data_IF_179577219854
#
_entry.id   IF_179577219854
#
_cell.length_a   1.000
_cell.length_b   1.000
_cell.length_c   1.000
_cell.angle_alpha   90.00
_cell.angle_beta   90.00
_cell.angle_gamma   90.00
#
_symmetry.space_group_name_H-M   'P 1'
#
loop_
_entity.id
_entity.type
_entity.pdbx_description
1 polymer ?
#
# COMPACT_ATOMS: atom_id res chain seq x y z
N UNK A 1 10.05 18.87 -3.56
CA UNK A 1 9.67 17.34 -4.11
C UNK A 1 9.15 17.65 -5.18
N UNK A 2 9.00 16.92 -5.76
CA UNK A 2 8.07 17.09 -7.19
C UNK A 2 6.94 15.95 -6.68
N UNK A 3 5.86 15.92 -7.04
CA UNK A 3 5.11 14.96 -6.85
C UNK A 3 5.36 13.60 -7.48
N UNK A 4 4.83 12.35 -8.00
CA UNK A 4 5.57 11.61 -9.10
C UNK A 4 4.64 10.96 -10.07
N UNK A 5 3.20 11.55 -9.08
CA UNK A 5 1.69 11.18 -9.86
C UNK A 5 1.55 12.05 -10.19
N UNK A 6 0.43 12.20 -11.39
CA UNK A 6 -0.33 12.86 -12.12
C UNK A 6 -1.58 12.33 -12.00
N UNK A 7 -2.15 13.34 -11.02
CA UNK A 7 -4.23 12.94 -10.12
C UNK A 7 -4.43 13.69 -11.60
N UNK A 8 -4.08 14.67 -12.84
CA UNK A 8 -5.14 14.95 -13.60
C UNK A 8 -5.06 13.78 -14.20
N UNK A 9 -4.35 12.79 -14.90
CA UNK A 9 -4.14 11.81 -15.65
C UNK A 9 -5.19 10.93 -14.81
N UNK A 10 -5.05 10.63 -13.58
CA UNK A 10 -5.17 9.36 -12.55
C UNK A 10 -6.70 9.69 -12.28
N UNK A 11 -7.38 10.96 -12.12
CA UNK A 11 -8.57 11.15 -12.59
C UNK A 11 -9.54 11.00 -13.37
N UNK A 12 -8.87 11.63 -14.64
CA UNK A 12 -9.30 11.04 -16.09
C UNK A 12 -9.50 9.53 -16.10
N UNK A 13 -8.74 8.90 -15.72
CA UNK A 13 -8.62 7.25 -15.45
C UNK A 13 -9.82 6.30 -14.41
N UNK A 14 -9.39 7.04 -13.26
CA UNK A 14 -10.32 5.99 -12.80
C UNK A 14 -11.13 7.01 -11.81
N UNK A 15 -11.69 8.11 -11.59
CA UNK A 15 -12.07 9.15 -10.97
C UNK A 15 -13.90 8.91 -11.22
N UNK A 16 -14.38 7.96 -11.93
CA UNK A 16 -15.89 8.23 -12.18
C UNK A 16 -16.40 6.73 -10.81
N UNK A 17 -15.14 6.04 -11.04
CA UNK A 17 -15.19 4.94 -9.81
C UNK A 17 -14.44 4.69 -8.27
N UNK A 18 -13.64 5.46 -8.46
CA UNK A 18 -12.48 5.39 -7.00
C UNK A 18 -12.20 6.99 -6.48
N UNK A 19 -12.16 6.85 -5.22
CA UNK A 19 -11.57 8.69 -4.54
C UNK A 19 -9.78 8.21 -4.60
N UNK A 20 -9.13 9.14 -4.53
CA UNK A 20 -7.79 8.72 -3.70
C UNK A 20 -7.50 9.11 -2.56
N UNK A 21 -7.12 8.24 -1.19
CA UNK A 21 -7.13 8.53 0.55
C UNK A 21 -5.72 8.51 0.16
N UNK A 22 -4.92 9.75 -0.08
CA UNK A 22 -3.77 10.18 -0.32
C UNK A 22 -2.88 10.61 1.29
N UNK A 23 -1.70 9.72 1.43
CA UNK A 23 -0.83 9.50 2.34
C UNK A 23 0.26 10.00 2.29
N UNK A 24 1.03 10.92 2.23
CA UNK A 24 2.15 11.56 2.11
C UNK A 24 2.77 11.71 3.19
N UNK A 25 4.14 11.15 2.97
CA UNK A 25 5.18 11.44 4.00
C UNK A 25 5.04 12.61 4.73
N UNK A 26 4.98 13.05 6.26
CA UNK A 26 4.37 13.67 6.73
C UNK A 26 5.55 14.92 6.58
N UNK A 27 6.71 14.67 6.29
CA UNK A 27 7.94 15.84 5.68
C UNK A 27 7.51 16.53 4.56
N UNK A 28 6.77 15.97 3.42
CA UNK A 28 6.17 16.82 2.00
C UNK A 28 4.30 17.27 2.73
N UNK A 29 3.62 16.64 3.70
CA UNK A 29 2.44 16.62 3.63
C UNK A 29 1.78 18.04 3.63
N UNK A 30 2.71 19.13 4.28
CA UNK A 30 2.32 20.39 4.06
C UNK A 30 2.76 21.83 2.90
N UNK A 31 3.67 20.84 1.98
CA UNK A 31 4.05 21.07 0.97
C UNK A 31 3.08 20.97 -0.79
N UNK A 32 2.19 19.99 -0.45
CA UNK A 32 1.06 19.57 -1.67
C UNK A 32 0.33 20.29 -1.30
N UNK A 33 -0.62 20.97 -2.56
CA UNK A 33 -1.74 21.95 -2.84
C UNK A 33 -2.21 20.61 -3.24
N UNK A 34 -3.55 20.08 -3.07
CA UNK A 34 -4.62 19.25 -3.77
C UNK A 34 -6.16 19.99 -3.56
N UNK A 35 -6.04 21.13 -3.61
CA UNK A 35 -6.98 21.73 -3.54
C UNK A 35 -7.67 21.79 -5.11
N UNK A 36 -6.92 21.46 -6.74
CA UNK A 36 -7.21 21.58 -7.45
C UNK A 36 -8.19 20.09 -7.77
N UNK A 37 -7.53 19.07 -6.58
CA UNK A 37 -8.60 17.85 -7.24
C UNK A 37 -9.41 17.51 -5.78
N UNK A 38 -10.19 17.98 -5.46
CA UNK A 38 -11.18 18.49 -4.45
C UNK A 38 -12.52 17.36 -5.42
N UNK A 39 -12.80 16.34 -4.02
CA UNK A 39 -13.72 14.98 -4.69
C UNK A 39 -13.13 14.14 -5.22
N UNK A 40 -12.12 14.34 -5.30
CA UNK A 40 -10.84 12.95 -6.09
C UNK A 40 -10.12 12.41 -5.32
N UNK A 41 -8.98 13.35 -4.60
CA UNK A 41 -8.12 13.53 -3.91
C UNK A 41 -8.43 14.14 -2.35
N UNK A 42 -8.47 12.66 -1.36
CA UNK A 42 -8.30 13.41 0.17
C UNK A 42 -7.03 13.07 0.95
N UNK A 43 -6.62 14.76 1.28
CA UNK A 43 -5.42 14.06 2.21
C UNK A 43 -5.69 14.03 3.53
N UNK A 44 -5.04 12.49 3.51
CA UNK A 44 -5.25 11.65 5.18
C UNK A 44 -3.97 12.13 5.61
N UNK A 45 -3.18 12.53 5.69
CA UNK A 45 -1.66 12.55 5.95
C UNK A 45 -2.01 13.23 7.66
N UNK A 46 -3.37 13.14 8.28
CA UNK A 46 -3.28 13.58 9.68
C UNK A 46 -4.27 12.77 10.28
N UNK A 47 -4.48 11.98 9.58
CA UNK A 47 -5.52 10.79 10.00
C UNK A 47 -4.40 9.69 10.78
N UNK A 48 -5.19 10.46 12.18
CA UNK A 48 -4.06 9.08 13.11
C UNK A 48 -4.52 7.46 13.31
N UNK A 49 -5.59 7.08 12.82
CA UNK A 49 -6.22 5.43 12.81
C UNK A 49 -5.37 5.02 11.41
N UNK A 50 -4.27 4.69 11.10
CA UNK A 50 -4.29 3.99 9.31
C UNK A 50 -4.85 2.58 9.41
N UNK A 51 -5.03 1.98 10.32
CA UNK A 51 -5.59 0.96 10.09
C UNK A 51 -7.22 1.04 9.73
N UNK A 52 -7.78 2.22 10.08
CA UNK A 52 -9.05 2.59 9.94
C UNK A 52 -9.03 2.93 7.73
N UNK A 53 -7.98 3.52 7.65
CA UNK A 53 -7.87 3.98 6.53
C UNK A 53 -7.82 2.59 5.61
N UNK A 54 -6.80 1.50 6.21
CA UNK A 54 -6.70 0.37 5.08
C UNK A 54 -8.37 -0.61 5.34
N UNK A 55 -8.87 -0.62 6.60
CA UNK A 55 -10.02 -0.82 6.23
C UNK A 55 -11.59 -0.40 5.41
N UNK A 56 -11.49 0.35 4.99
CA UNK A 56 -12.47 1.45 4.02
C UNK A 56 -11.51 1.09 2.65
N UNK A 57 -10.63 0.94 2.18
CA UNK A 57 -9.54 0.90 1.17
C UNK A 57 -9.92 -0.13 0.22
N UNK A 58 -10.38 -0.60 -1.06
CA UNK A 58 -10.60 -1.24 -1.83
C UNK A 58 -9.24 -1.81 -2.22
N UNK A 59 -8.28 -0.80 -2.55
CA UNK A 59 -7.09 -1.21 -3.39
C UNK A 59 -5.55 0.01 -2.24
N UNK A 60 -4.68 -0.91 -2.21
CA UNK A 60 -3.73 0.27 -1.77
C UNK A 60 -2.37 0.22 -2.85
N UNK A 61 -2.07 1.42 -3.11
CA UNK A 61 -0.84 1.88 -3.61
C UNK A 61 0.00 1.94 -2.63
N UNK A 62 1.21 1.44 -3.05
CA UNK A 62 2.49 2.36 -2.10
C UNK A 62 3.36 2.11 -3.24
N UNK A 63 4.84 2.44 -2.67
CA UNK A 63 6.03 2.49 -3.08
C UNK A 63 6.77 1.17 -2.59
N UNK A 64 7.81 1.84 -1.41
CA UNK A 64 8.54 0.81 -0.69
C UNK A 64 8.40 0.65 0.71
N UNK A 65 7.21 1.10 1.06
CA UNK A 65 6.98 1.71 2.46
C UNK A 65 6.27 -0.24 3.03
N UNK A 66 6.46 -0.16 4.23
CA UNK A 66 5.96 -1.63 4.74
C UNK A 66 4.63 -1.38 5.13
N UNK A 67 3.85 -0.79 4.81
CA UNK A 67 2.17 -0.67 5.19
C UNK A 67 1.35 -1.42 4.31
N UNK A 68 2.13 -2.37 3.00
CA UNK A 68 1.83 -3.61 2.62
C UNK A 68 1.31 -4.78 3.63
N UNK A 69 2.21 -5.14 4.22
CA UNK A 69 2.12 -6.27 5.33
C UNK A 69 1.02 -6.12 5.96
N UNK A 70 1.00 -5.05 6.74
CA UNK A 70 -0.56 -4.86 7.45
C UNK A 70 -1.92 -5.01 6.77
N UNK A 71 -2.26 -4.24 5.50
CA UNK A 71 -3.02 -4.24 4.47
C UNK A 71 -3.22 -5.65 3.78
N UNK A 72 -2.08 -6.30 3.36
CA UNK A 72 -2.02 -7.86 3.17
C UNK A 72 -2.77 -8.92 4.06
N UNK A 73 -2.95 -8.68 4.95
CA UNK A 73 -4.08 -9.44 6.17
C UNK A 73 -6.00 -9.13 5.68
N UNK A 74 -6.19 -7.94 4.86
CA UNK A 74 -7.49 -7.47 4.42
C UNK A 74 -7.84 -8.62 2.97
N UNK A 75 -6.81 -9.01 2.14
CA UNK A 75 -6.47 -9.82 0.88
C UNK A 75 -7.08 -9.38 0.09
N UNK A 76 -6.90 -7.72 -0.05
CA UNK A 76 -7.28 -6.71 -1.22
C UNK A 76 -6.53 -6.81 -1.99
N UNK A 77 -6.39 -5.91 -3.53
CA UNK A 77 -5.38 -5.18 -3.85
C UNK A 77 -4.57 -4.46 -3.82
N UNK A 78 -2.45 -5.03 -3.76
CA UNK A 78 -1.45 -4.01 -3.45
C UNK A 78 -1.04 -3.72 -4.83
N UNK A 79 -1.15 -2.83 -5.27
CA UNK A 79 -0.11 -1.95 -6.65
C UNK A 79 1.14 -1.52 -5.72
N UNK A 80 1.95 -1.74 -6.62
CA UNK A 80 3.44 -1.26 -6.19
C UNK A 80 3.98 -0.43 -6.95
N UNK A 81 4.03 0.73 -6.81
CA UNK A 81 4.77 2.21 -7.83
C UNK A 81 5.73 2.67 -7.67
N UNK A 82 6.91 1.86 -8.37
CA UNK A 82 8.18 1.68 -8.30
C UNK A 82 8.69 2.62 -9.50
N UNK A 83 8.64 3.89 -9.36
CA UNK A 83 8.87 4.89 -10.71
C UNK A 83 10.30 5.14 -10.63
N UNK A 84 11.07 4.59 -9.44
CA UNK A 84 12.62 5.55 -9.17
C UNK A 84 12.87 3.68 -8.78
N UNK A 85 12.71 2.94 -9.19
CA UNK A 85 13.03 1.75 -8.80
C UNK A 85 15.16 1.79 -9.00
N UNK A 86 15.75 1.67 -10.10
CA UNK A 86 16.86 1.65 -10.54
C UNK A 86 17.55 2.57 -9.62
N UNK A 87 17.05 4.17 -9.41
CA UNK A 87 17.80 4.74 -8.60
C UNK A 87 17.73 4.62 -6.89
N UNK A 88 16.19 4.03 -6.53
CA UNK A 88 16.44 3.10 -4.65
C UNK A 88 17.01 2.17 -5.05
N UNK A 89 17.56 1.59 -5.81
CA UNK A 89 18.18 0.27 -5.75
C UNK A 89 20.08 0.44 -5.81
N UNK A 90 20.15 1.49 -6.28
CA UNK A 90 21.58 1.58 -6.29
C UNK A 90 22.29 2.96 -5.50
N UNK A 91 21.47 3.69 -4.40
CA UNK A 91 21.75 4.79 -3.92
C UNK A 91 21.20 4.34 -2.09
N UNK A 92 20.12 3.43 -2.51
CA UNK A 92 19.19 3.98 -0.84
C UNK A 92 19.71 2.66 -0.10
N UNK A 93 18.94 1.70 -0.73
CA UNK A 93 18.98 0.36 0.66
C UNK A 93 18.79 -0.99 -0.44
N UNK A 94 19.22 -2.36 -0.06
CA UNK A 94 19.13 -3.11 -0.15
C UNK A 94 17.49 -3.44 0.11
N UNK A 95 15.98 -4.60 -0.81
CA UNK A 95 15.29 -4.79 -0.08
C UNK A 95 15.63 -5.78 0.71
N UNK A 96 14.39 -5.78 1.87
CA UNK A 96 14.21 -6.73 2.82
C UNK A 96 13.77 -8.14 2.18
N UNK A 97 12.61 -7.59 1.24
CA UNK A 97 12.45 -9.02 0.86
C UNK A 97 12.63 -8.73 -0.91
N UNK A 98 12.22 -10.18 -1.35
CA UNK A 98 12.85 -10.00 -3.13
C UNK A 98 11.41 -9.32 -3.84
N UNK A 99 11.55 -8.78 -5.18
CA UNK A 99 10.51 -8.18 -5.59
C UNK A 99 9.58 -9.51 -6.04
N UNK A 100 10.23 -10.46 -6.22
CA UNK A 100 9.26 -11.82 -6.82
C UNK A 100 8.42 -12.57 -5.44
N UNK A 101 8.38 -12.26 -4.76
CA UNK A 101 7.92 -11.86 -3.39
C UNK A 101 6.64 -11.14 -2.91
N UNK A 102 6.51 -10.13 -3.68
CA UNK A 102 5.69 -9.01 -3.20
C UNK A 102 4.35 -9.79 -3.92
N UNK A 103 2.71 -9.44 -3.23
CA UNK A 103 1.56 -10.05 -3.05
C UNK A 103 1.05 -9.44 -4.73
N UNK A 104 1.84 -8.54 -5.26
CA UNK A 104 0.71 -7.41 -6.42
C UNK A 104 1.62 -7.24 -7.47
N UNK A 105 1.23 -6.34 -8.37
CA UNK A 105 1.66 -6.10 -9.45
C UNK A 105 2.62 -4.30 -9.06
N UNK A 106 3.79 -4.62 -9.83
CA UNK A 106 4.84 -3.71 -9.60
C UNK A 106 4.66 -3.14 -11.00
N UNK A 107 4.26 -1.85 -10.88
CA UNK A 107 4.32 -0.83 -12.14
C UNK A 107 5.43 0.20 -11.99
N UNK A 108 6.08 0.99 -12.91
CA UNK A 108 7.28 1.72 -12.57
C UNK A 108 6.73 2.74 -13.29
N UNK A 109 5.63 3.16 -14.32
CA UNK A 109 5.17 4.37 -15.15
C UNK A 109 3.59 4.47 -14.47
N UNK A 110 3.53 6.08 -14.75
CA UNK A 110 1.80 6.15 -13.97
C UNK A 110 1.00 5.42 -15.43
N UNK A 111 1.57 5.54 -17.11
CA UNK A 111 0.51 4.98 -17.58
C UNK A 111 0.29 2.93 -16.94
N UNK A 112 1.26 2.14 -17.09
CA UNK A 112 1.33 1.24 -15.87
C UNK A 112 0.11 1.29 -14.72
N UNK A 113 0.46 2.18 -14.57
CA UNK A 113 -0.27 1.98 -13.11
C UNK A 113 -1.98 1.92 -13.18
N UNK A 114 -2.05 3.36 -13.77
CA UNK A 114 -3.36 3.27 -14.70
C UNK A 114 -3.88 2.49 -15.24
N UNK A 115 -3.65 1.41 -16.25
CA UNK A 115 -4.02 -0.03 -16.92
C UNK A 115 -3.86 -1.04 -15.75
N UNK A 116 -2.89 -0.88 -14.98
CA UNK A 116 -3.27 -1.97 -13.81
C UNK A 116 -4.23 -1.97 -12.96
N UNK A 117 -4.71 -0.69 -12.41
CA UNK A 117 -6.18 0.21 -11.63
C UNK A 117 -7.40 -0.63 -12.44
N UNK A 118 -7.12 -0.20 -13.80
CA UNK A 118 -8.74 -0.48 -14.62
C UNK A 118 -8.98 -1.21 -14.68
N UNK A 119 -7.96 -2.19 -14.54
CA UNK A 119 -8.25 -3.38 -14.91
C UNK A 119 -7.69 -4.65 -13.17
N UNK A 120 -8.01 -4.00 -12.41
CA UNK A 120 -7.65 -4.49 -11.18
C UNK A 120 -8.14 -5.64 -10.48
N UNK A 121 -9.56 -6.30 -11.07
CA UNK A 121 -10.25 -7.50 -11.16
C UNK A 121 -9.89 -8.44 -11.73
N UNK A 122 -9.13 -8.29 -13.35
CA UNK A 122 -8.84 -9.58 -13.75
C UNK A 122 -7.52 -9.45 -13.23
N UNK A 123 -6.29 -8.40 -12.76
CA UNK A 123 -5.12 -8.63 -12.62
C UNK A 123 -4.96 -9.05 -11.13
N UNK A 124 -5.39 -8.58 -10.21
CA UNK A 124 -5.21 -9.08 -9.07
C UNK A 124 -5.05 -10.79 -8.86
N UNK A 125 -6.20 -11.49 -9.44
CA UNK A 125 -6.17 -12.72 -9.34
C UNK A 125 -5.08 -13.52 -9.94
N UNK A 126 -3.95 -13.16 -10.42
CA UNK A 126 -3.08 -13.58 -10.92
C UNK A 126 -1.67 -13.72 -9.85
N UNK A 127 -2.18 -12.92 -8.81
CA UNK A 127 -1.42 -12.84 -7.54
C UNK A 127 -1.89 -13.73 -6.33
N UNK A 128 -3.17 -14.17 -6.66
CA UNK A 128 -3.55 -15.26 -5.47
C UNK A 128 -2.52 -16.24 -4.79
N UNK A 129 -1.93 -16.73 -6.05
CA UNK A 129 -0.79 -17.88 -5.07
C UNK A 129 0.34 -17.13 -4.01
N UNK A 130 0.92 -15.76 -4.81
CA UNK A 130 1.74 -15.21 -4.19
C UNK A 130 1.44 -14.70 -2.60
N UNK A 131 0.38 -14.28 -3.03
CA UNK A 131 -0.54 -13.12 -1.89
C UNK A 131 -0.78 -14.36 -1.07
N UNK A 132 -0.74 -15.49 -0.84
CA UNK A 132 -1.13 -16.69 -0.12
C UNK A 132 0.30 -17.06 0.69
N UNK A 133 0.91 -16.99 -0.04
CA UNK A 133 2.43 -17.81 0.10
C UNK A 133 3.17 -16.58 0.90
N UNK A 134 3.04 -15.05 0.59
CA UNK A 134 3.35 -14.07 1.42
C UNK A 134 3.04 -14.14 2.75
N UNK A 135 1.51 -14.23 2.55
CA UNK A 135 0.97 -14.08 4.49
C UNK A 135 1.01 -15.56 5.30
N UNK A 136 1.31 -16.47 4.44
CA UNK A 136 1.75 -17.56 5.29
C UNK A 136 3.17 -17.14 5.87
N UNK A 137 4.02 -16.77 5.34
CA UNK A 137 5.61 -16.51 5.26
C UNK A 137 5.51 -15.54 6.60
N UNK A 138 4.83 -14.09 6.48
CA UNK A 138 5.04 -12.78 7.09
C UNK A 138 4.02 -12.72 7.70
N UNK A 139 3.08 -12.65 7.69
CA UNK A 139 1.46 -12.57 8.55
C UNK A 139 0.98 -14.01 9.27
N UNK A 140 1.89 -15.01 9.12
CA UNK A 140 0.91 -16.35 9.96
C UNK A 140 0.89 -15.95 11.77
N UNK A 141 1.36 -14.84 12.26
CA UNK A 141 0.83 -14.37 13.88
C UNK A 141 -0.55 -13.38 13.60
N UNK A 142 -0.44 -13.08 12.81
CA UNK A 142 -1.86 -12.01 12.80
C UNK A 142 -3.20 -12.38 12.59
N UNK A 143 -3.47 -13.68 13.64
CA UNK A 143 -4.82 -14.43 13.70
C UNK A 143 -5.80 -13.54 14.69
N UNK A 144 -5.25 -12.26 15.09
CA UNK A 144 -6.16 -11.16 16.24
C UNK A 144 -5.73 -11.75 17.91
N UNK A 145 -5.13 -12.66 18.12
CA UNK A 145 -4.77 -12.93 19.64
C UNK A 145 -3.06 -13.20 19.58
N UNK A 146 -2.36 -12.04 19.01
CA UNK A 146 -0.81 -11.77 19.47
C UNK A 146 -0.57 -11.00 20.94
N UNK A 147 -1.80 -10.37 20.90
CA UNK A 147 -1.61 -9.45 22.21
C UNK A 147 -1.55 -10.54 24.04
N UNK A 148 -2.73 -11.62 23.46
CA UNK A 148 -2.73 -12.68 24.39
C UNK A 148 -1.53 -13.41 24.31
N UNK A 149 -1.05 -13.61 23.07
CA UNK A 149 0.17 -14.70 22.97
C UNK A 149 1.36 -14.08 23.96
N UNK A 150 1.73 -12.53 23.75
CA UNK A 150 2.46 -11.68 24.27
C UNK A 150 2.58 -11.57 25.99
N UNK A 151 1.06 -11.20 26.31
CA UNK A 151 0.77 -11.38 27.95
C UNK A 151 0.86 -13.05 28.39
N UNK A 152 0.83 -13.95 27.81
CA UNK A 152 1.27 -15.32 28.43
C UNK A 152 2.99 -15.75 28.16
N UNK A 153 2.74 -14.94 27.31
CA UNK A 153 4.55 -15.05 27.04
C UNK A 153 5.84 -14.31 28.39
N UNK A 154 5.35 -13.37 28.61
CA UNK A 154 5.99 -12.13 29.39
C UNK A 154 5.55 -12.55 31.28
N UNK A 155 3.99 -12.92 31.07
CA UNK A 155 3.46 -13.24 32.41
C UNK A 155 3.74 -14.89 32.46
N UNK A 156 4.11 -15.94 32.38
CA UNK A 156 4.34 -17.29 32.69
C UNK A 156 4.33 -17.42 34.10
N UNK A 157 4.09 -16.88 34.85
CA UNK A 157 4.28 -16.99 36.29
C UNK A 157 2.78 -16.49 37.00
N UNK A 158 2.16 -15.53 36.09
CA UNK A 158 1.47 -14.50 36.89
C UNK A 158 -0.73 -15.84 36.88
N UNK A 159 -0.83 -16.84 35.96
CA UNK A 159 -1.85 -17.64 35.49
C UNK A 159 -2.02 -18.82 36.49
#
# INVERSE_FOLDING_TARGET
YELQIDFDRLRKAIGDEYVVLFSPHYFIANSIDLSKYEGFVINVARYDEINELYLVSDIIMTDYSSVFFDFANLKRPIVFYMYDYDLYQSRLRDFYISLDELPGPITRTQEELEKCIINIETEFPKYERKYEDFNKKYNYLDDGNASERVIKEIFKEAV
#
